data_IF_769946556179
#
_entry.id   IF_769946556179
#
_cell.length_a   1.000
_cell.length_b   1.000
_cell.length_c   1.000
_cell.angle_alpha   90.00
_cell.angle_beta   90.00
_cell.angle_gamma   90.00
#
_symmetry.space_group_name_H-M   'P 1'
#
loop_
_entity.id
_entity.type
_entity.pdbx_description
1 polymer ?
#
# COMPACT_ATOMS: atom_id res chain seq x y z
N UNK A 1 38.65 -22.78 10.88
CA UNK A 1 37.52 -21.95 10.24
C UNK A 1 37.70 -20.59 10.80
N UNK A 2 38.24 -19.50 10.20
CA UNK A 2 38.06 -17.92 10.76
C UNK A 2 36.27 -17.77 10.62
N UNK A 3 36.33 -17.50 12.28
CA UNK A 3 34.98 -16.94 12.40
C UNK A 3 35.00 -15.75 11.79
N UNK A 4 34.60 -15.39 10.61
CA UNK A 4 33.83 -14.15 9.69
C UNK A 4 33.90 -12.92 10.92
N UNK A 5 34.71 -12.15 10.35
CA UNK A 5 33.92 -10.53 11.38
C UNK A 5 32.33 -10.40 11.82
N UNK A 6 32.21 -10.74 13.58
CA UNK A 6 30.54 -10.56 13.28
C UNK A 6 30.54 -9.01 12.64
N UNK A 7 29.79 -9.47 11.67
CA UNK A 7 29.21 -8.05 11.21
C UNK A 7 28.06 -7.49 12.06
N UNK A 8 28.62 -6.25 12.39
CA UNK A 8 27.51 -5.34 13.72
C UNK A 8 26.33 -5.06 12.86
N UNK A 9 25.16 -4.76 13.71
CA UNK A 9 23.99 -4.58 12.97
C UNK A 9 24.34 -3.44 12.09
N UNK A 10 22.99 -4.20 10.82
CA UNK A 10 23.50 -3.23 9.46
C UNK A 10 23.60 -1.95 9.78
N UNK A 11 22.47 -1.42 10.78
CA UNK A 11 22.70 0.41 11.20
C UNK A 11 22.73 0.82 12.30
N UNK A 12 24.17 -0.22 12.84
CA UNK A 12 24.92 0.23 14.24
C UNK A 12 25.17 1.55 14.17
N UNK A 13 24.77 2.38 15.51
CA UNK A 13 25.31 3.80 15.26
C UNK A 13 27.20 3.99 16.10
N UNK A 14 27.46 3.12 15.66
CA UNK A 14 29.41 2.98 16.06
C UNK A 14 29.79 2.78 14.56
N UNK A 15 29.56 1.91 13.61
CA UNK A 15 29.78 1.62 12.69
C UNK A 15 29.98 2.90 11.53
N UNK A 16 31.04 3.88 11.21
CA UNK A 16 30.58 4.45 9.95
C UNK A 16 31.09 4.21 8.37
N UNK A 17 29.73 4.74 7.74
CA UNK A 17 29.37 5.06 6.63
C UNK A 17 28.81 5.38 5.34
N UNK A 18 29.50 5.63 4.34
CA UNK A 18 29.45 7.25 3.41
C UNK A 18 29.39 6.57 2.16
N UNK A 19 28.88 7.23 1.37
CA UNK A 19 28.91 6.85 -0.48
C UNK A 19 30.55 7.50 -0.78
N UNK A 20 31.13 7.23 -1.60
CA UNK A 20 32.36 7.72 -2.18
C UNK A 20 31.50 8.78 -3.16
N UNK A 21 32.50 10.13 -3.24
CA UNK A 21 32.15 11.18 -4.01
C UNK A 21 32.19 11.07 -5.15
N UNK A 22 32.84 10.06 -6.02
CA UNK A 22 33.27 9.99 -7.47
C UNK A 22 32.37 9.19 -7.79
N UNK A 23 32.18 8.11 -7.32
CA UNK A 23 31.62 6.47 -7.81
C UNK A 23 29.96 6.49 -6.99
N UNK A 24 29.95 6.48 -6.11
CA UNK A 24 28.75 6.79 -5.25
C UNK A 24 28.45 5.22 -4.29
N UNK A 25 29.69 4.62 -4.70
CA UNK A 25 30.02 3.10 -3.72
C UNK A 25 29.89 3.34 -2.47
N UNK A 26 29.42 2.05 -1.91
CA UNK A 26 29.35 2.49 -0.48
C UNK A 26 30.69 1.98 0.03
N UNK A 27 31.30 3.18 1.54
CA UNK A 27 32.44 3.02 1.74
C UNK A 27 32.63 3.32 3.59
N UNK A 28 32.59 1.89 4.00
CA UNK A 28 33.02 1.66 5.47
C UNK A 28 34.06 2.16 6.43
N UNK A 29 34.06 2.95 7.51
CA UNK A 29 35.38 3.19 8.36
C UNK A 29 35.47 3.74 9.45
N UNK A 30 36.28 3.97 10.41
CA UNK A 30 36.10 4.69 11.72
C UNK A 30 35.00 5.99 11.77
N UNK A 31 34.56 6.27 12.79
CA UNK A 31 34.14 7.56 13.28
C UNK A 31 34.80 8.89 12.88
N UNK A 32 35.25 8.81 11.77
CA UNK A 32 36.28 10.17 11.45
C UNK A 32 37.00 9.81 10.66
N UNK A 33 38.22 10.62 9.91
CA UNK A 33 38.95 10.06 9.32
C UNK A 33 39.10 10.09 7.74
N UNK A 34 40.20 9.05 7.28
CA UNK A 34 40.21 8.52 6.07
C UNK A 34 39.76 7.05 5.35
N UNK A 35 39.05 6.71 4.27
CA UNK A 35 38.62 5.33 3.87
C UNK A 35 39.22 5.31 2.04
N UNK A 36 39.51 4.26 1.86
CA UNK A 36 39.91 4.28 0.60
C UNK A 36 38.48 2.97 -0.13
N UNK A 37 37.91 3.93 -1.16
CA UNK A 37 36.86 3.44 -1.77
C UNK A 37 37.41 2.18 -2.84
N UNK A 38 36.62 0.96 -2.15
CA UNK A 38 36.87 -0.39 -2.86
C UNK A 38 36.80 -0.29 -4.01
N UNK A 39 36.03 0.32 -5.00
CA UNK A 39 35.74 0.14 -6.30
C UNK A 39 36.73 1.12 -7.38
N UNK A 40 36.90 2.45 -6.81
CA UNK A 40 37.38 3.70 -7.56
C UNK A 40 38.90 3.59 -7.07
N UNK A 41 38.91 3.05 -5.83
CA UNK A 41 40.37 3.82 -5.28
C UNK A 41 40.53 5.10 -4.43
N UNK A 42 39.49 6.09 -4.86
CA UNK A 42 39.41 7.21 -4.38
C UNK A 42 39.53 7.04 -2.74
N UNK A 43 40.65 8.26 -1.88
CA UNK A 43 39.97 8.46 -0.88
C UNK A 43 38.98 9.32 -0.43
N UNK A 44 38.18 9.00 0.54
CA UNK A 44 36.86 9.30 1.06
C UNK A 44 37.26 9.84 2.11
N UNK A 45 37.10 11.25 2.63
CA UNK A 45 37.22 11.66 3.93
C UNK A 45 36.02 11.30 4.90
N UNK A 46 35.41 10.65 5.92
CA UNK A 46 34.42 10.08 6.43
C UNK A 46 34.43 11.21 7.97
N UNK A 47 33.58 11.97 8.09
CA UNK A 47 32.96 12.94 8.89
C UNK A 47 32.98 12.27 10.30
N UNK A 48 32.71 12.84 11.66
CA UNK A 48 32.59 12.28 12.41
C UNK A 48 31.14 12.22 12.73
N UNK A 49 30.06 11.66 13.25
CA UNK A 49 28.65 11.99 13.50
C UNK A 49 28.85 13.26 14.36
N UNK A 50 29.55 13.47 15.15
CA UNK A 50 29.07 14.82 15.94
C UNK A 50 29.02 15.99 15.48
N UNK A 51 29.34 15.34 13.77
CA UNK A 51 29.26 17.13 12.97
C UNK A 51 27.62 17.05 12.38
N UNK A 52 27.29 15.90 12.29
CA UNK A 52 25.84 16.07 11.69
C UNK A 52 24.65 14.97 12.66
N UNK A 53 25.04 14.61 13.76
CA UNK A 53 24.13 13.87 14.36
C UNK A 53 24.21 13.72 15.91
N UNK A 54 24.40 15.31 16.23
CA UNK A 54 25.12 15.41 17.63
C UNK A 54 23.34 15.27 18.52
N UNK A 55 23.37 14.43 19.55
CA UNK A 55 21.78 13.86 20.71
C UNK A 55 21.96 15.90 21.41
N UNK A 56 20.60 15.76 20.89
CA UNK A 56 19.32 17.08 21.32
C UNK A 56 18.57 16.80 22.18
N UNK A 57 18.11 15.24 22.57
CA UNK A 57 17.18 14.83 23.94
C UNK A 57 15.91 15.63 23.29
N UNK A 58 15.26 16.41 22.44
CA UNK A 58 14.24 16.22 21.81
C UNK A 58 12.80 15.63 22.37
N UNK A 59 12.18 16.59 22.99
CA UNK A 59 11.20 15.99 23.80
C UNK A 59 9.63 15.94 22.78
N UNK A 60 9.12 15.15 22.72
CA UNK A 60 7.80 15.51 21.96
C UNK A 60 6.76 16.05 22.72
N UNK A 61 6.53 17.78 22.21
CA UNK A 61 5.54 18.50 23.13
C UNK A 61 4.29 18.35 22.32
N UNK A 62 3.36 19.31 22.61
CA UNK A 62 1.84 19.04 21.77
C UNK A 62 2.29 19.80 20.52
N UNK A 63 1.18 19.63 19.80
CA UNK A 63 1.48 19.80 18.50
C UNK A 63 1.12 21.53 17.84
N UNK A 64 1.67 22.38 17.49
CA UNK A 64 1.89 23.69 17.39
C UNK A 64 0.75 23.68 16.19
N UNK A 65 -0.33 24.76 16.36
CA UNK A 65 -1.49 24.59 15.67
C UNK A 65 -1.10 24.62 14.11
N UNK A 66 -0.59 25.63 13.73
CA UNK A 66 -0.29 26.11 12.80
C UNK A 66 0.37 24.97 11.58
N UNK A 67 0.86 23.71 12.17
CA UNK A 67 1.38 22.27 11.80
C UNK A 67 -0.07 21.48 11.08
N UNK A 68 -1.36 21.66 11.67
CA UNK A 68 -2.10 21.32 11.05
C UNK A 68 -2.97 21.96 10.13
N UNK A 69 -2.91 23.05 9.94
CA UNK A 69 -2.63 24.39 8.46
C UNK A 69 -1.50 23.27 7.41
N UNK A 70 -1.01 22.34 7.60
CA UNK A 70 0.33 21.90 6.46
C UNK A 70 -0.58 20.84 5.33
N UNK A 71 -1.73 19.84 6.67
CA UNK A 71 -1.73 18.56 6.86
C UNK A 71 -2.78 18.76 5.54
N UNK A 72 -2.92 17.25 4.73
CA UNK A 72 -3.17 17.02 3.36
C UNK A 72 -2.47 17.75 2.08
N UNK A 73 -1.38 18.56 2.26
CA UNK A 73 -0.52 18.75 1.37
C UNK A 73 0.28 17.27 0.84
N UNK A 74 0.02 16.87 -0.54
CA UNK A 74 0.77 15.86 -0.80
C UNK A 74 2.72 16.24 -1.01
N UNK A 75 3.41 15.16 -0.78
CA UNK A 75 4.86 15.77 -1.12
C UNK A 75 5.29 15.48 -2.57
N UNK A 76 5.26 16.36 -2.82
CA UNK A 76 5.79 16.61 -4.71
C UNK A 76 7.31 16.35 -4.71
N UNK A 77 7.80 15.69 -5.84
CA UNK A 77 9.33 16.17 -5.97
C UNK A 77 9.65 17.11 -6.58
N UNK A 78 10.36 17.54 -6.08
CA UNK A 78 11.17 19.33 -6.61
C UNK A 78 11.08 19.20 -8.80
N UNK A 79 10.99 20.48 -8.53
CA UNK A 79 10.64 20.29 -10.49
C UNK A 79 12.05 19.76 -10.70
N UNK A 80 13.26 20.13 -10.49
CA UNK A 80 14.31 19.68 -11.56
C UNK A 80 14.95 18.44 -11.43
N UNK A 81 13.99 17.61 -10.11
CA UNK A 81 13.98 16.26 -10.29
C UNK A 81 13.06 15.26 -10.86
N UNK A 82 11.81 16.15 -10.71
CA UNK A 82 10.56 15.71 -11.01
C UNK A 82 10.48 14.58 -12.55
N UNK A 83 11.25 14.88 -13.32
CA UNK A 83 11.07 13.90 -14.43
C UNK A 83 12.03 12.62 -14.29
N UNK A 84 12.27 12.51 -13.06
CA UNK A 84 12.79 11.06 -13.18
C UNK A 84 11.24 10.30 -12.41
N UNK A 85 10.72 10.66 -11.91
CA UNK A 85 8.67 9.63 -11.52
C UNK A 85 8.33 9.87 -12.57
N UNK A 86 7.58 8.50 -12.82
CA UNK A 86 6.63 7.70 -13.46
C UNK A 86 5.55 7.45 -12.95
N UNK A 87 4.19 7.41 -13.66
CA UNK A 87 3.08 6.65 -13.63
C UNK A 87 2.72 6.69 -11.77
N UNK A 88 2.38 7.51 -11.40
CA UNK A 88 2.27 6.91 -10.08
C UNK A 88 3.21 6.95 -8.49
N UNK A 89 4.50 7.84 -9.18
CA UNK A 89 5.11 8.68 -8.23
C UNK A 89 6.45 7.52 -7.46
N UNK A 90 6.46 6.76 -8.63
CA UNK A 90 8.25 5.97 -7.94
C UNK A 90 9.36 6.35 -9.17
N UNK A 91 10.28 6.22 -8.93
CA UNK A 91 11.24 6.22 -9.95
C UNK A 91 11.48 4.64 -11.14
N UNK A 92 11.43 4.13 -11.54
CA UNK A 92 11.06 2.95 -12.42
C UNK A 92 12.58 2.66 -12.80
N UNK A 93 12.79 0.79 -12.93
CA UNK A 93 14.28 0.45 -12.87
C UNK A 93 14.93 1.03 -13.86
N UNK A 94 14.44 1.57 -15.08
CA UNK A 94 15.40 2.14 -16.18
C UNK A 94 15.91 3.36 -16.17
N UNK A 95 15.59 4.54 -14.96
CA UNK A 95 16.17 5.29 -14.55
C UNK A 95 16.79 5.59 -13.55
N UNK A 96 17.23 4.31 -12.68
CA UNK A 96 17.91 4.37 -11.21
C UNK A 96 18.71 4.72 -11.59
N UNK A 97 19.97 4.61 -12.90
CA UNK A 97 21.16 5.13 -13.26
C UNK A 97 21.31 6.80 -13.49
N UNK A 98 20.55 7.01 -13.96
CA UNK A 98 20.04 8.74 -13.94
C UNK A 98 19.82 9.19 -12.58
N UNK A 99 18.98 8.81 -11.65
CA UNK A 99 18.35 8.98 -10.52
C UNK A 99 19.94 9.53 -9.75
N UNK A 100 20.36 8.23 -9.37
CA UNK A 100 21.89 7.87 -8.71
C UNK A 100 22.71 9.09 -9.09
N UNK A 101 22.86 9.68 -10.83
CA UNK A 101 23.94 10.90 -11.30
C UNK A 101 23.37 12.20 -10.42
N UNK A 102 21.73 11.96 -10.65
CA UNK A 102 20.82 13.73 -9.91
C UNK A 102 21.27 13.50 -8.26
N UNK A 103 21.31 12.02 -7.75
CA UNK A 103 21.64 12.41 -6.41
C UNK A 103 23.29 12.84 -5.67
N UNK A 104 24.09 12.42 -6.61
CA UNK A 104 25.29 12.97 -6.36
C UNK A 104 25.58 13.98 -6.80
N UNK A 105 24.52 14.64 -8.21
CA UNK A 105 24.83 16.03 -8.15
C UNK A 105 24.54 16.82 -6.94
N UNK A 106 23.31 16.27 -6.56
CA UNK A 106 22.23 17.34 -5.33
C UNK A 106 23.38 16.81 -4.52
N UNK A 107 24.38 16.34 -3.83
CA UNK A 107 25.04 16.14 -2.40
C UNK A 107 26.34 16.93 -2.96
N UNK A 108 26.72 17.22 -4.28
CA UNK A 108 27.58 18.22 -4.12
C UNK A 108 27.06 19.60 -3.54
N UNK A 109 26.18 19.76 -4.35
CA UNK A 109 25.46 21.07 -4.14
C UNK A 109 25.25 21.80 -2.59
N UNK A 110 24.26 20.20 -2.00
CA UNK A 110 23.92 20.97 -0.91
C UNK A 110 24.77 20.88 -0.09
N UNK A 111 26.48 19.87 -0.13
CA UNK A 111 27.70 20.62 0.49
C UNK A 111 28.24 21.57 0.23
N UNK A 112 27.66 22.56 -0.77
CA UNK A 112 28.10 24.03 -0.78
C UNK A 112 26.99 24.91 -0.76
N UNK A 113 25.87 24.47 -0.30
CA UNK A 113 25.50 25.31 0.76
C UNK A 113 23.98 25.97 -0.30
N UNK A 114 23.56 25.04 -1.34
CA UNK A 114 22.05 25.20 -2.15
C UNK A 114 21.16 24.54 -1.13
N UNK A 115 20.40 25.41 -1.12
CA UNK A 115 19.26 25.25 -0.55
C UNK A 115 17.93 24.21 -1.31
N UNK A 116 18.40 24.67 -2.33
CA UNK A 116 16.96 23.77 -3.03
C UNK A 116 17.46 21.97 -3.35
N UNK A 117 19.00 22.30 -3.04
CA UNK A 117 20.07 20.68 -3.48
C UNK A 117 19.47 20.34 -2.36
N UNK A 118 19.55 20.49 -0.89
CA UNK A 118 18.73 19.86 0.17
C UNK A 118 17.59 18.87 -0.25
N UNK A 119 16.69 19.73 -0.64
CA UNK A 119 15.59 18.93 -0.98
C UNK A 119 15.39 17.30 -1.85
N UNK A 120 16.55 17.79 -2.89
CA UNK A 120 16.27 17.16 -4.03
C UNK A 120 17.17 15.62 -3.69
N UNK A 121 18.01 16.36 -2.83
CA UNK A 121 18.56 14.82 -2.49
C UNK A 121 17.95 14.20 -0.78
N UNK A 122 17.21 14.46 -0.17
CA UNK A 122 16.48 14.19 0.41
C UNK A 122 15.41 13.10 -0.24
N UNK A 123 14.82 13.77 -0.89
CA UNK A 123 13.79 12.79 -1.90
C UNK A 123 14.07 11.21 -2.36
N UNK A 124 15.53 12.17 -3.38
CA UNK A 124 16.48 11.08 -3.81
C UNK A 124 16.94 10.07 -2.88
N UNK A 125 17.33 10.03 -1.70
CA UNK A 125 17.83 9.58 -0.67
C UNK A 125 16.69 8.26 -0.41
N UNK A 126 15.36 9.13 -0.03
CA UNK A 126 14.33 8.47 0.48
C UNK A 126 13.74 7.11 -0.87
N UNK A 127 13.48 7.48 -1.75
CA UNK A 127 13.28 6.77 -2.64
C UNK A 127 14.71 5.70 -3.54
N UNK A 128 15.90 6.23 -3.42
CA UNK A 128 16.92 5.05 -3.52
C UNK A 128 17.07 4.33 -2.66
N UNK A 129 17.25 4.71 -1.32
CA UNK A 129 17.39 4.11 -0.07
C UNK A 129 16.38 2.58 0.16
N UNK A 130 14.82 3.22 0.05
CA UNK A 130 13.79 2.12 -0.43
C UNK A 130 14.30 1.23 -1.69
N UNK A 131 14.85 1.07 -2.11
CA UNK A 131 14.91 -0.03 -3.78
C UNK A 131 16.17 -0.40 -3.19
N UNK A 132 17.31 -0.03 -2.23
CA UNK A 132 18.59 -0.34 -2.50
C UNK A 132 18.24 -1.51 -1.22
N UNK A 133 17.28 -0.97 -0.25
CA UNK A 133 16.17 -1.90 0.45
C UNK A 133 15.81 -3.02 0.33
N UNK A 134 14.88 -3.06 -0.71
CA UNK A 134 14.08 -3.91 -1.35
C UNK A 134 15.00 -5.01 -1.65
N UNK A 135 16.00 -4.46 -2.48
CA UNK A 135 17.10 -5.40 -3.08
C UNK A 135 18.20 -6.35 -1.86
N UNK A 136 17.88 -5.91 -0.64
CA UNK A 136 18.53 -6.17 0.87
C UNK A 136 20.14 -5.89 0.95
N UNK A 137 20.23 -4.44 0.22
CA UNK A 137 21.14 -3.41 -0.16
C UNK A 137 21.45 -2.96 1.13
N UNK A 138 21.62 -3.23 2.15
CA UNK A 138 21.91 -2.56 3.60
C UNK A 138 22.58 -1.37 3.41
N UNK A 139 23.88 -2.22 3.31
CA UNK A 139 25.25 -1.38 3.20
C UNK A 139 24.75 -0.30 2.21
N UNK A 140 24.18 -0.13 1.17
CA UNK A 140 24.05 0.89 0.20
C UNK A 140 23.08 1.64 0.64
N UNK A 141 21.98 1.16 1.17
CA UNK A 141 20.64 2.23 1.59
C UNK A 141 21.42 3.01 2.99
N UNK A 142 21.80 2.22 3.78
CA UNK A 142 23.41 3.00 4.84
C UNK A 142 23.92 4.18 4.48
N UNK A 143 24.68 4.08 3.33
CA UNK A 143 25.63 4.93 3.28
C UNK A 143 25.45 6.09 2.25
N UNK A 144 24.25 5.44 1.41
CA UNK A 144 23.31 7.06 1.03
C UNK A 144 22.91 8.03 2.22
N UNK A 145 21.97 7.43 2.95
CA UNK A 145 21.02 8.16 4.37
C UNK A 145 22.51 8.89 4.80
N UNK A 146 23.49 8.22 5.80
CA UNK A 146 24.45 8.76 6.06
C UNK A 146 25.34 10.24 5.03
N UNK A 147 25.45 9.79 3.71
CA UNK A 147 25.91 10.64 3.02
C UNK A 147 25.39 11.82 2.75
N UNK A 148 24.03 11.93 2.53
CA UNK A 148 23.03 12.72 3.09
C UNK A 148 22.86 13.47 3.91
N UNK A 149 23.24 13.11 5.28
CA UNK A 149 23.04 13.57 6.28
C UNK A 149 24.43 14.22 6.28
N UNK A 150 25.63 13.84 5.98
CA UNK A 150 26.77 14.79 5.89
C UNK A 150 26.27 16.32 5.00
N UNK A 151 25.43 16.19 4.30
CA UNK A 151 25.48 17.12 2.97
C UNK A 151 24.65 18.72 3.53
N UNK A 152 23.25 17.83 3.58
CA UNK A 152 22.11 18.95 4.22
C UNK A 152 21.94 19.86 5.38
N UNK A 153 22.16 20.86 4.93
CA UNK A 153 22.18 21.95 6.46
C UNK A 153 21.02 22.14 7.11
N UNK A 154 19.60 22.32 6.76
CA UNK A 154 18.35 22.49 7.32
C UNK A 154 18.19 21.09 8.03
N UNK A 155 17.36 21.59 9.44
CA UNK A 155 16.56 20.53 10.49
C UNK A 155 15.87 19.69 9.99
N UNK A 156 14.86 20.40 9.11
CA UNK A 156 14.27 19.74 8.75
C UNK A 156 14.27 18.05 7.68
N UNK A 157 15.48 18.58 6.98
CA UNK A 157 16.22 17.55 5.87
C UNK A 157 16.92 16.33 6.98
N UNK A 158 17.80 16.72 7.59
CA UNK A 158 18.39 16.09 9.45
C UNK A 158 16.82 15.07 9.37
N UNK A 159 15.86 15.58 10.20
CA UNK A 159 14.89 15.03 10.45
C UNK A 159 14.27 13.96 9.37
N UNK A 160 13.93 14.29 8.48
CA UNK A 160 13.98 12.79 7.65
C UNK A 160 14.91 12.12 7.36
N UNK A 161 15.84 12.49 7.30
CA UNK A 161 17.51 11.39 7.01
C UNK A 161 17.30 11.03 8.13
N UNK A 162 17.42 11.62 9.74
CA UNK A 162 17.62 10.67 11.17
C UNK A 162 16.31 9.99 10.94
N UNK A 163 15.20 9.98 10.78
CA UNK A 163 14.07 9.36 11.28
C UNK A 163 14.28 8.02 10.45
N UNK A 164 14.71 7.92 9.14
CA UNK A 164 14.95 6.47 8.41
C UNK A 164 15.75 5.82 9.44
N UNK A 165 17.18 6.68 9.54
CA UNK A 165 18.06 5.63 10.32
C UNK A 165 17.43 4.67 11.71
N UNK A 166 16.91 5.90 12.06
CA UNK A 166 16.42 5.30 13.43
C UNK A 166 15.07 4.04 13.34
N UNK A 167 14.50 4.87 11.82
CA UNK A 167 13.15 3.33 11.74
C UNK A 167 13.84 1.79 11.26
N UNK A 168 14.75 2.01 10.35
CA UNK A 168 16.19 1.06 9.99
C UNK A 168 16.34 0.23 11.02
N UNK A 169 16.91 1.03 12.04
CA UNK A 169 17.57 0.08 12.75
C UNK A 169 16.43 -0.71 13.82
N UNK A 170 15.73 0.17 14.42
CA UNK A 170 14.59 -0.17 14.97
C UNK A 170 14.22 -1.95 14.14
N UNK A 171 14.12 -1.37 12.85
CA UNK A 171 13.32 -2.51 12.02
C UNK A 171 14.93 -4.58 12.30
N UNK A 172 15.91 -3.64 11.68
CA UNK A 172 17.01 -4.66 12.20
C UNK A 172 16.72 -5.05 13.53
N UNK A 173 16.29 -4.42 14.46
CA UNK A 173 16.20 -5.39 16.07
C UNK A 173 16.95 -4.84 17.02
N UNK A 174 17.79 -3.12 16.31
CA UNK A 174 18.78 -2.80 16.88
C UNK A 174 18.35 -1.69 17.41
N UNK A 175 17.70 -1.96 18.90
CA UNK A 175 16.73 -1.18 19.22
C UNK A 175 17.79 0.20 20.08
N UNK A 176 19.13 -0.75 20.74
CA UNK A 176 20.11 0.53 20.99
C UNK A 176 20.11 1.84 20.11
N UNK A 177 20.52 1.27 19.06
CA UNK A 177 20.92 2.35 17.68
C UNK A 177 19.87 3.16 16.88
N UNK A 178 18.54 2.39 17.26
CA UNK A 178 17.77 3.19 17.04
C UNK A 178 17.14 4.31 17.78
N UNK A 179 17.59 4.01 19.32
CA UNK A 179 17.21 5.20 20.40
C UNK A 179 18.64 6.15 20.27
N UNK A 180 19.89 6.18 19.67
CA UNK A 180 20.51 6.74 19.44
C UNK A 180 20.47 7.44 18.18
N UNK A 181 20.00 7.21 16.94
CA UNK A 181 19.84 7.92 15.82
C UNK A 181 18.86 9.12 16.27
N UNK A 182 17.10 8.20 17.23
CA UNK A 182 16.34 9.21 17.19
C UNK A 182 16.70 10.55 18.36
N UNK A 183 17.66 10.10 19.45
CA UNK A 183 18.07 11.67 20.19
C UNK A 183 18.99 12.30 19.42
N UNK A 184 19.07 12.31 18.54
CA UNK A 184 19.75 13.43 17.46
C UNK A 184 18.92 14.33 16.54
N UNK A 185 17.82 14.21 17.01
CA UNK A 185 16.35 14.91 16.52
C UNK A 185 16.97 15.94 16.80
N UNK A 186 16.85 17.61 16.11
CA UNK A 186 16.50 18.88 15.89
C UNK A 186 15.22 19.30 16.49
N UNK A 187 15.05 20.16 17.22
CA UNK A 187 13.59 21.06 17.29
C UNK A 187 12.95 21.42 15.64
N UNK A 188 11.65 20.51 15.87
CA UNK A 188 11.05 20.43 14.35
C UNK A 188 10.05 21.59 13.81
N UNK A 189 10.38 22.55 13.24
CA UNK A 189 9.71 23.61 12.27
C UNK A 189 8.47 23.80 11.39
N UNK A 190 8.13 22.32 10.81
CA UNK A 190 6.81 21.94 9.48
C UNK A 190 6.73 20.46 10.38
N UNK A 191 5.25 20.64 9.54
CA UNK A 191 4.62 19.24 9.76
C UNK A 191 5.41 18.02 9.18
N UNK A 192 6.07 18.37 8.08
CA UNK A 192 7.04 17.20 7.81
C UNK A 192 8.08 16.94 9.17
N UNK A 193 8.98 17.62 9.89
CA UNK A 193 10.11 17.19 10.48
C UNK A 193 9.16 16.55 11.26
N UNK A 194 8.10 17.15 12.07
CA UNK A 194 6.84 17.10 12.88
C UNK A 194 6.89 15.20 12.77
N UNK A 195 6.51 15.01 11.59
CA UNK A 195 5.80 13.77 11.37
C UNK A 195 7.30 12.65 11.24
N UNK A 196 8.14 12.65 10.88
CA UNK A 196 9.33 12.02 10.85
C UNK A 196 9.96 11.83 12.52
N UNK A 197 9.68 13.00 13.40
CA UNK A 197 10.29 12.92 14.79
C UNK A 197 9.17 11.64 15.49
N UNK A 198 7.74 12.06 15.18
CA UNK A 198 7.32 11.58 15.62
C UNK A 198 6.47 9.80 15.26
N UNK A 199 6.75 9.44 13.97
CA UNK A 199 6.49 8.27 13.47
C UNK A 199 7.46 7.53 13.54
N UNK A 200 9.28 8.07 13.95
CA UNK A 200 10.17 7.64 14.38
C UNK A 200 10.20 6.75 15.85
N UNK A 201 9.66 7.71 16.66
CA UNK A 201 9.69 7.45 18.00
C UNK A 201 8.88 6.34 18.41
N UNK A 202 7.14 6.56 17.39
CA UNK A 202 5.90 5.35 17.77
C UNK A 202 6.75 3.95 17.17
N UNK A 203 7.85 3.71 16.23
CA UNK A 203 8.76 2.81 15.69
C UNK A 203 9.43 2.20 16.79
N UNK A 204 10.46 2.90 17.41
CA UNK A 204 11.33 2.76 18.68
C UNK A 204 10.80 2.30 19.67
N UNK A 205 9.49 3.01 20.01
CA UNK A 205 8.97 2.78 21.31
C UNK A 205 8.37 1.53 20.77
N UNK A 206 7.63 1.45 20.16
CA UNK A 206 7.23 -0.57 19.75
C UNK A 206 8.29 -1.47 19.99
N UNK A 207 9.34 -1.23 19.40
CA UNK A 207 10.57 -1.74 19.69
C UNK A 207 11.32 -2.52 21.00
N UNK A 208 10.66 -1.05 21.76
CA UNK A 208 11.10 -1.51 23.35
C UNK A 208 9.61 -2.26 23.93
N UNK A 209 8.49 -2.23 23.89
CA UNK A 209 7.03 -2.61 24.46
C UNK A 209 6.99 -1.36 24.71
N UNK A 210 6.74 0.25 24.37
CA UNK A 210 6.52 1.11 25.22
C UNK A 210 5.52 1.76 24.62
N UNK A 211 4.09 0.56 24.73
CA UNK A 211 2.75 1.29 23.75
C UNK A 211 2.29 2.71 24.12
N UNK A 212 2.41 2.47 25.16
CA UNK A 212 1.68 4.29 26.02
C UNK A 212 3.23 5.21 25.25
N UNK A 213 4.31 5.49 24.68
CA UNK A 213 4.94 6.51 24.15
C UNK A 213 4.71 6.22 22.80
N UNK A 214 3.74 5.30 22.44
CA UNK A 214 3.30 5.36 20.87
C UNK A 214 2.59 6.14 20.93
N UNK A 215 1.45 5.87 21.71
CA UNK A 215 -0.38 6.62 21.65
C UNK A 215 0.56 7.92 21.79
N UNK A 216 1.15 8.55 23.00
CA UNK A 216 1.29 9.56 23.06
C UNK A 216 2.18 10.43 21.74
N UNK A 217 2.60 9.63 20.90
CA UNK A 217 3.46 10.34 19.99
C UNK A 217 2.53 10.19 18.28
N UNK A 218 1.98 9.55 18.51
CA UNK A 218 0.72 9.49 17.40
C UNK A 218 -0.81 9.31 17.57
N UNK A 219 -1.17 9.99 18.98
CA UNK A 219 -2.24 9.87 19.32
C UNK A 219 -2.85 8.54 19.26
N UNK A 220 -4.07 8.73 20.22
CA UNK A 220 -5.19 7.13 19.60
C UNK A 220 -6.22 7.37 19.01
N UNK A 221 -6.36 8.55 18.24
CA UNK A 221 -7.19 8.37 17.36
C UNK A 221 -6.73 9.14 15.63
N UNK A 222 -7.15 9.44 14.66
CA UNK A 222 -6.71 9.76 13.62
C UNK A 222 -6.19 11.22 13.49
N UNK A 223 -7.12 11.47 13.83
CA UNK A 223 -7.48 13.20 13.94
C UNK A 223 -6.68 13.83 15.25
N UNK A 224 -6.55 13.43 16.18
CA UNK A 224 -5.47 14.02 17.59
C UNK A 224 -4.60 14.21 17.56
N UNK A 225 -3.43 13.84 16.24
CA UNK A 225 -2.31 14.35 16.09
C UNK A 225 -2.28 14.45 14.19
N UNK A 226 -1.84 15.49 13.29
CA UNK A 226 -1.86 15.72 12.43
C UNK A 226 -0.66 15.30 12.00
N UNK A 227 -0.47 14.38 10.93
CA UNK A 227 0.83 13.62 10.14
C UNK A 227 0.46 13.92 9.16
N UNK A 228 2.35 14.17 8.13
CA UNK A 228 2.05 14.34 7.04
C UNK A 228 1.52 12.92 6.07
N UNK A 229 0.82 13.32 5.27
CA UNK A 229 -0.10 12.37 3.89
C UNK A 229 0.72 10.78 4.02
N UNK A 230 2.43 11.02 3.52
CA UNK A 230 3.17 9.84 3.22
C UNK A 230 3.16 9.16 4.21
N UNK A 231 3.29 9.40 5.67
CA UNK A 231 3.74 8.80 6.94
C UNK A 231 2.33 8.22 7.72
N UNK A 232 1.10 8.73 7.13
CA UNK A 232 -0.34 8.82 7.68
C UNK A 232 -0.89 6.78 7.99
N UNK A 233 -0.25 6.33 6.55
CA UNK A 233 -0.19 4.56 6.94
C UNK A 233 0.89 4.39 7.80
N UNK A 234 1.78 4.68 8.03
CA UNK A 234 2.80 3.85 9.03
C UNK A 234 2.35 4.44 10.66
N UNK A 235 1.84 5.63 10.53
CA UNK A 235 1.70 6.25 11.94
C UNK A 235 0.01 5.36 12.49
N UNK A 236 -1.00 5.15 11.52
CA UNK A 236 -2.00 4.45 12.11
C UNK A 236 -1.70 3.18 12.14
N UNK A 237 -0.62 2.38 11.57
CA UNK A 237 -0.71 0.84 12.00
C UNK A 237 0.43 0.83 13.45
N UNK A 238 1.30 1.37 13.73
CA UNK A 238 2.04 2.05 14.86
C UNK A 238 0.79 1.72 16.35
N UNK A 239 -0.24 2.98 15.69
CA UNK A 239 -1.45 3.34 16.87
C UNK A 239 -2.27 2.00 16.75
N UNK A 240 -2.92 1.65 15.91
CA UNK A 240 -3.56 0.45 15.96
C UNK A 240 -2.97 -0.73 16.58
N UNK A 241 -1.38 -0.93 16.26
CA UNK A 241 -0.51 -1.92 17.07
C UNK A 241 -0.68 -1.73 18.54
N UNK A 242 -0.61 -0.65 18.81
CA UNK A 242 -0.66 0.26 20.23
C UNK A 242 -1.64 -0.25 21.19
N UNK A 243 -2.74 -0.19 20.48
CA UNK A 243 -4.30 -0.17 20.98
C UNK A 243 -4.32 -1.87 21.33
N UNK A 244 -3.97 -2.46 20.16
CA UNK A 244 -4.31 -3.71 20.60
C UNK A 244 -3.46 -4.24 21.81
N UNK A 245 -2.03 -4.16 22.03
CA UNK A 245 -1.10 -4.36 22.95
C UNK A 245 -1.55 -3.63 24.34
N UNK A 246 -2.15 -2.44 24.39
CA UNK A 246 -3.19 -2.60 25.89
C UNK A 246 -4.30 -2.93 25.66
N UNK A 247 -4.71 -3.84 24.83
CA UNK A 247 -6.60 -5.18 25.43
C UNK A 247 -7.35 -4.14 24.81
N UNK A 248 -6.96 -2.93 24.33
CA UNK A 248 -8.50 -2.17 23.60
C UNK A 248 -8.38 -2.78 21.65
N UNK A 249 -8.64 -4.00 21.88
CA UNK A 249 -8.72 -4.76 20.83
C UNK A 249 -10.08 -4.46 19.53
N UNK A 250 -11.02 -3.68 20.58
CA UNK A 250 -12.19 -3.06 19.55
C UNK A 250 -12.05 -2.57 18.89
N UNK A 251 -11.09 -1.34 19.93
CA UNK A 251 -10.71 0.03 19.26
C UNK A 251 -10.07 0.05 17.94
N UNK A 252 -8.55 -0.79 18.22
CA UNK A 252 -7.79 -0.99 17.11
C UNK A 252 -8.76 -1.76 16.08
N UNK A 253 -9.35 -2.56 16.10
CA UNK A 253 -10.33 -3.47 15.01
C UNK A 253 -10.89 -2.17 14.01
N UNK A 254 -11.86 -1.47 14.65
CA UNK A 254 -12.51 -0.47 14.33
C UNK A 254 -11.67 0.50 13.96
N UNK A 255 -10.30 0.75 14.06
CA UNK A 255 -9.51 2.11 13.26
C UNK A 255 -8.95 1.24 11.88
N UNK A 256 -8.41 0.29 12.02
CA UNK A 256 -7.94 -0.55 10.84
C UNK A 256 -9.16 -0.73 9.82
N UNK A 257 -10.87 -1.23 10.18
CA UNK A 257 -11.91 -1.25 8.88
C UNK A 257 -11.60 0.16 8.47
N UNK A 258 -11.84 1.35 9.40
CA UNK A 258 -11.80 2.66 9.08
C UNK A 258 -10.51 3.32 8.04
N UNK A 259 -9.67 2.56 8.51
CA UNK A 259 -8.30 2.83 7.55
C UNK A 259 -8.56 2.18 5.99
N UNK A 260 -9.35 0.82 6.03
CA UNK A 260 -9.70 0.08 4.86
C UNK A 260 -10.71 0.82 3.76
N UNK A 261 -11.55 1.07 4.50
CA UNK A 261 -12.95 2.45 4.10
C UNK A 261 -12.26 3.27 2.98
N UNK A 262 -10.71 3.81 3.46
CA UNK A 262 -10.06 4.60 2.76
C UNK A 262 -9.78 4.17 1.58
N UNK A 263 -9.85 3.04 1.19
CA UNK A 263 -9.44 2.10 -0.16
C UNK A 263 -8.60 1.05 -0.54
N UNK A 264 -8.31 0.64 -1.35
CA UNK A 264 -7.48 -0.57 -2.12
C UNK A 264 -5.98 -0.48 -1.72
N UNK A 265 -5.18 0.88 -2.06
CA UNK A 265 -4.16 1.59 -1.86
C UNK A 265 -4.15 1.20 -0.50
N UNK A 266 -4.33 1.61 0.41
CA UNK A 266 -4.56 1.71 1.82
C UNK A 266 -4.01 0.05 2.68
N UNK A 267 -4.81 -1.02 2.01
CA UNK A 267 -4.68 -2.36 2.29
C UNK A 267 -3.34 -2.67 1.68
N UNK A 268 -3.30 -2.22 1.07
CA UNK A 268 -1.96 -2.77 0.00
C UNK A 268 -0.57 -2.02 0.99
N UNK A 269 -0.62 -0.60 1.37
CA UNK A 269 0.44 0.46 2.42
C UNK A 269 0.70 -0.53 3.66
N UNK A 270 -0.50 -1.13 4.53
CA UNK A 270 -0.34 -1.84 5.99
C UNK A 270 0.27 -3.28 5.48
N UNK A 271 -0.14 -3.63 4.46
CA UNK A 271 0.72 -5.10 4.31
C UNK A 271 2.19 -5.49 4.38
N UNK A 272 2.77 -4.43 3.34
CA UNK A 272 4.13 -3.86 2.95
C UNK A 272 4.45 -3.40 3.82
N UNK A 273 3.94 -2.25 5.20
CA UNK A 273 4.36 -2.21 6.43
C UNK A 273 4.65 -3.22 7.20
N UNK A 274 3.67 -4.02 7.38
CA UNK A 274 3.74 -5.30 7.94
C UNK A 274 4.96 -6.13 7.61
N UNK A 275 4.80 -6.19 6.75
CA UNK A 275 6.08 -7.08 6.04
C UNK A 275 7.75 -6.30 6.23
N UNK A 276 7.47 -4.71 6.17
CA UNK A 276 8.59 -4.65 6.38
C UNK A 276 8.93 -4.89 7.68
N UNK A 277 8.02 -4.77 9.08
CA UNK A 277 8.66 -4.60 10.56
C UNK A 277 7.90 -6.32 10.94
N UNK A 278 8.70 -7.63 10.25
CA UNK A 278 8.34 -9.21 11.19
C UNK A 278 8.68 -9.30 12.43
N UNK A 279 9.92 -8.48 12.55
CA UNK A 279 9.96 -8.66 14.12
C UNK A 279 9.11 -7.69 15.12
N UNK A 280 8.79 -6.91 14.93
CA UNK A 280 7.85 -6.24 16.29
C UNK A 280 6.58 -6.90 15.86
N UNK A 281 5.38 -7.83 15.44
CA UNK A 281 5.04 -8.61 15.87
C UNK A 281 3.38 -7.32 15.39
N UNK A 282 3.57 -6.91 14.44
CA UNK A 282 2.39 -5.63 14.47
C UNK A 282 1.09 -6.40 14.02
N UNK A 283 0.20 -6.00 14.96
CA UNK A 283 -1.27 -6.50 14.67
C UNK A 283 -1.70 -7.75 14.56
N UNK A 284 -1.03 -8.63 15.44
CA UNK A 284 -1.15 -10.32 15.12
C UNK A 284 -2.87 -10.49 15.36
N UNK A 285 -3.63 -9.97 16.30
CA UNK A 285 -4.89 -10.31 16.84
C UNK A 285 -5.76 -9.48 15.50
N UNK A 286 -5.88 -8.22 15.45
CA UNK A 286 -6.36 -7.34 14.86
C UNK A 286 -6.54 -7.82 13.39
N UNK A 287 -5.65 -7.41 12.43
CA UNK A 287 -5.48 -7.79 11.05
C UNK A 287 -6.42 -9.62 10.77
N UNK A 288 -6.08 -10.30 11.43
CA UNK A 288 -7.07 -11.67 11.03
C UNK A 288 -8.18 -11.30 11.79
N UNK A 289 -8.55 -10.73 12.61
CA UNK A 289 -9.88 -10.31 12.83
C UNK A 289 -10.53 -9.64 12.32
N UNK A 290 -9.95 -8.40 11.52
CA UNK A 290 -10.64 -7.74 10.58
C UNK A 290 -10.64 -8.36 9.48
N UNK A 291 -9.98 -9.18 8.66
CA UNK A 291 -9.86 -10.37 7.51
C UNK A 291 -10.95 -11.17 7.40
N UNK A 292 -11.34 -11.94 8.43
CA UNK A 292 -12.43 -12.56 9.09
C UNK A 292 -13.89 -12.16 9.21
N UNK A 293 -13.87 -11.08 9.22
CA UNK A 293 -14.96 -10.05 9.25
C UNK A 293 -15.45 -9.58 8.10
N UNK A 294 -14.22 -9.19 7.18
CA UNK A 294 -14.27 -8.33 5.71
C UNK A 294 -14.78 -9.87 5.00
N UNK A 295 -14.08 -11.31 5.13
CA UNK A 295 -14.59 -12.62 4.68
C UNK A 295 -15.80 -12.70 4.37
N UNK A 296 -16.28 -12.89 5.92
CA UNK A 296 -18.01 -13.09 6.29
C UNK A 296 -19.25 -11.95 5.44
N UNK A 297 -18.62 -10.66 5.70
CA UNK A 297 -19.14 -9.59 4.86
C UNK A 297 -19.33 -10.33 3.64
N UNK A 298 -17.93 -10.35 2.37
CA UNK A 298 -17.93 -10.58 1.45
C UNK A 298 -18.41 -12.12 1.21
N UNK A 299 -18.83 -13.07 1.57
CA UNK A 299 -19.62 -14.30 1.55
C UNK A 299 -21.10 -14.16 1.78
N UNK A 300 -21.48 -13.31 2.38
CA UNK A 300 -22.45 -13.00 2.87
C UNK A 300 -23.00 -12.22 1.28
N UNK A 301 -22.85 -11.30 0.63
CA UNK A 301 -22.82 -10.37 -0.09
C UNK A 301 -22.49 -10.53 -1.65
N UNK A 302 -21.68 -11.77 -1.62
CA UNK A 302 -21.35 -12.79 -3.21
C UNK A 302 -22.37 -13.06 -3.83
N UNK A 303 -22.63 -12.77 -4.84
CA UNK A 303 -23.81 -13.22 -5.95
C UNK A 303 -25.13 -13.07 -5.82
N UNK A 304 -25.46 -11.97 -4.17
CA UNK A 304 -26.51 -11.62 -3.93
C UNK A 304 -27.45 -10.85 -4.62
N UNK A 305 -27.13 -10.12 -5.33
CA UNK A 305 -27.30 -9.04 -6.50
C UNK A 305 -27.46 -9.59 -7.72
N UNK A 306 -26.53 -10.50 -8.26
CA UNK A 306 -27.32 -11.40 -9.56
C UNK A 306 -28.68 -12.07 -9.49
N UNK A 307 -28.04 -12.96 -7.90
CA UNK A 307 -29.03 -13.93 -7.61
C UNK A 307 -30.67 -13.69 -7.54
N UNK A 308 -30.73 -12.34 -6.48
CA UNK A 308 -32.33 -11.39 -6.93
C UNK A 308 -32.92 -10.88 -8.40
N UNK A 309 -31.46 -10.42 -8.94
CA UNK A 309 -31.59 -10.36 -10.55
C UNK A 309 -32.56 -11.31 -11.24
N UNK A 310 -31.61 -12.49 -11.22
CA UNK A 310 -31.74 -13.58 -11.95
C UNK A 310 -33.63 -14.24 -11.57
N UNK A 311 -33.47 -13.80 -10.24
CA UNK A 311 -34.68 -14.15 -9.83
C UNK A 311 -36.22 -13.49 -10.31
N UNK A 312 -35.80 -11.98 -10.13
CA UNK A 312 -36.42 -10.61 -10.95
C UNK A 312 -36.67 -11.59 -11.89
N UNK A 313 -36.42 -11.37 -13.28
CA UNK A 313 -36.31 -11.34 -14.47
C UNK A 313 -37.02 -12.70 -14.45
N UNK A 314 -36.91 -14.12 -14.23
CA UNK A 314 -37.59 -15.20 -14.15
C UNK A 314 -39.17 -14.90 -13.61
N UNK A 315 -39.16 -14.29 -12.45
CA UNK A 315 -40.63 -13.88 -12.11
C UNK A 315 -41.28 -13.13 -12.61
N UNK A 316 -41.07 -11.93 -13.53
CA UNK A 316 -41.29 -11.03 -14.39
C UNK A 316 -41.84 -11.69 -15.66
N UNK A 317 -41.15 -12.83 -16.27
CA UNK A 317 -40.91 -13.16 -17.82
C UNK A 317 -42.03 -14.70 -17.55
N UNK A 318 -42.45 -14.76 -16.17
CA UNK A 318 -43.38 -16.23 -15.71
C UNK A 318 -45.07 -15.45 -15.87
N UNK A 319 -44.76 -13.77 -14.89
CA UNK A 319 -46.15 -13.77 -14.69
C UNK A 319 -47.07 -13.60 -15.88
N UNK A 320 -46.54 -12.35 -16.99
CA UNK A 320 -47.29 -12.34 -18.53
C UNK A 320 -47.68 -13.40 -18.81
N UNK A 321 -46.54 -15.14 -18.90
CA UNK A 321 -46.99 -16.21 -19.38
C UNK A 321 -48.81 -16.51 -18.76
N UNK A 322 -48.66 -16.87 -17.52
CA UNK A 322 -49.20 -17.60 -16.62
C UNK A 322 -50.67 -16.73 -16.55
N UNK A 323 -50.75 -15.31 -16.63
CA UNK A 323 -51.85 -14.17 -16.77
C UNK A 323 -52.10 -14.34 -18.44
N UNK A 324 -51.71 -14.34 -19.34
CA UNK A 324 -52.38 -14.81 -20.99
C UNK A 324 -52.71 -16.27 -21.25
N UNK A 325 -52.06 -17.21 -20.66
CA UNK A 325 -52.63 -18.38 -20.36
C UNK A 325 -53.96 -18.49 -19.56
N UNK A 326 -54.18 -18.22 -18.32
CA UNK A 326 -55.06 -17.89 -17.48
C UNK A 326 -56.32 -17.31 -18.49
N UNK A 327 -55.92 -16.00 -18.80
CA UNK A 327 -56.92 -15.46 -20.04
C UNK A 327 -57.45 -16.22 -21.57
N UNK A 328 -56.75 -16.79 -22.10
CA UNK A 328 -57.23 -18.03 -23.11
C UNK A 328 -57.61 -19.54 -22.59
N UNK A 329 -57.78 -19.78 -21.23
CA UNK A 329 -58.29 -20.77 -20.71
C UNK A 329 -59.70 -20.35 -20.39
N UNK A 330 -59.42 -19.53 -19.53
CA UNK A 330 -61.16 -18.80 -19.36
C UNK A 330 -62.00 -18.12 -20.67
N UNK A 331 -61.70 -17.70 -21.66
CA UNK A 331 -62.22 -17.59 -22.84
C UNK A 331 -62.66 -19.03 -23.37
N UNK A 332 -61.73 -19.92 -23.43
CA UNK A 332 -61.97 -21.14 -23.97
C UNK A 332 -63.04 -21.60 -23.57
N UNK A 333 -63.25 -21.15 -22.04
CA UNK A 333 -64.44 -22.51 -21.38
C UNK A 333 -65.38 -21.78 -21.26
N UNK A 334 -65.52 -20.35 -20.75
CA UNK A 334 -66.52 -19.43 -20.80
C UNK A 334 -67.43 -19.35 -22.47
N UNK A 335 -66.68 -19.20 -23.55
CA UNK A 335 -67.38 -18.22 -24.15
C UNK A 335 -66.87 -19.37 -26.05
N UNK A 336 -65.73 -20.42 -25.61
CA UNK A 336 -65.88 -21.54 -26.57
C UNK A 336 -64.80 -20.73 -27.56
N UNK A 337 -64.21 -19.41 -27.35
CA UNK A 337 -63.32 -18.86 -28.27
C UNK A 337 -61.69 -18.85 -28.01
N UNK A 338 -61.15 -18.56 -29.11
CA UNK A 338 -59.80 -18.79 -29.22
C UNK A 338 -58.90 -17.53 -29.63
N UNK A 339 -59.68 -16.43 -29.35
CA UNK A 339 -58.57 -15.42 -29.91
C UNK A 339 -57.30 -14.81 -29.02
N UNK A 340 -57.51 -15.07 -27.36
CA UNK A 340 -56.58 -14.65 -26.52
C UNK A 340 -55.65 -15.81 -26.88
N UNK A 341 -56.17 -16.75 -27.31
CA UNK A 341 -54.69 -18.11 -27.35
C UNK A 341 -53.57 -17.82 -28.55
N UNK A 342 -53.82 -16.79 -29.23
CA UNK A 342 -53.24 -15.94 -29.93
C UNK A 342 -51.77 -14.92 -29.27
N UNK A 343 -51.88 -14.93 -28.02
CA UNK A 343 -51.47 -13.85 -26.98
C UNK A 343 -50.15 -14.66 -26.65
N UNK A 344 -50.63 -15.73 -25.93
CA UNK A 344 -49.67 -17.22 -25.44
C UNK A 344 -48.61 -17.04 -26.13
N UNK A 345 -48.38 -17.68 -27.46
CA UNK A 345 -46.95 -17.72 -28.21
C UNK A 345 -46.19 -16.56 -28.09
N UNK A 346 -46.72 -15.53 -27.89
CA UNK A 346 -45.67 -13.78 -27.91
C UNK A 346 -45.48 -14.06 -25.99
N UNK A 347 -46.01 -14.12 -25.39
CA UNK A 347 -45.68 -14.75 -24.10
C UNK A 347 -44.68 -15.41 -23.81
N UNK A 348 -44.66 -16.63 -24.62
CA UNK A 348 -43.36 -17.33 -24.31
C UNK A 348 -41.84 -16.74 -24.91
N UNK A 349 -42.27 -16.20 -26.32
CA UNK A 349 -41.24 -15.68 -26.51
C UNK A 349 -40.28 -14.80 -25.67
N UNK A 350 -41.46 -13.83 -24.95
CA UNK A 350 -40.92 -13.19 -23.29
C UNK A 350 -40.36 -13.79 -22.05
N UNK A 351 -40.74 -15.56 -22.05
CA UNK A 351 -40.13 -16.38 -21.20
C UNK A 351 -38.70 -16.57 -21.47
N UNK A 352 -38.49 -17.21 -23.20
CA UNK A 352 -37.39 -18.10 -23.04
C UNK A 352 -36.72 -16.58 -23.09
N UNK A 353 -36.43 -15.56 -23.70
CA UNK A 353 -35.72 -14.19 -23.88
C UNK A 353 -35.02 -13.91 -22.07
N UNK A 354 -35.75 -13.03 -21.29
CA UNK A 354 -36.07 -13.26 -20.35
C UNK A 354 -35.92 -14.37 -18.73
N UNK A 355 -36.23 -15.42 -19.07
CA UNK A 355 -36.15 -16.36 -18.45
C UNK A 355 -34.64 -16.91 -18.58
N UNK A 356 -34.50 -17.37 -20.02
CA UNK A 356 -32.86 -17.79 -20.06
C UNK A 356 -31.92 -16.68 -19.35
N UNK A 357 -32.15 -15.81 -19.63
CA UNK A 357 -31.19 -14.31 -19.40
C UNK A 357 -31.57 -14.57 -17.65
N UNK A 358 -32.17 -14.88 -16.97
CA UNK A 358 -32.32 -14.67 -15.62
C UNK A 358 -31.84 -16.15 -15.16
N UNK A 359 -31.94 -17.07 -15.97
CA UNK A 359 -31.26 -18.16 -15.66
C UNK A 359 -29.92 -18.71 -15.55
N UNK A 360 -29.12 -17.37 -16.27
CA UNK A 360 -28.07 -17.50 -16.65
C UNK A 360 -27.37 -16.31 -15.46
N UNK A 361 -27.87 -15.69 -15.12
CA UNK A 361 -28.04 -14.38 -14.51
C UNK A 361 -27.35 -14.85 -12.67
N UNK A 362 -29.03 -15.95 -12.66
CA UNK A 362 -28.91 -16.26 -11.03
C UNK A 362 -27.47 -17.76 -11.22
N UNK A 363 -27.14 -18.91 -12.33
CA UNK A 363 -26.61 -19.49 -12.10
C UNK A 363 -25.02 -18.89 -12.06
N UNK A 364 -24.54 -17.39 -12.79
CA UNK A 364 -23.31 -16.85 -12.34
C UNK A 364 -23.04 -15.91 -10.59
N UNK A 365 -24.67 -15.85 -10.42
CA UNK A 365 -24.37 -15.48 -8.56
C UNK A 365 -24.66 -16.94 -8.18
N UNK A 366 -24.77 -17.73 -7.90
CA UNK A 366 -24.55 -18.93 -7.39
C UNK A 366 -23.20 -19.58 -7.55
N UNK A 367 -22.45 -19.07 -8.59
CA UNK A 367 -21.27 -19.92 -8.31
C UNK A 367 -20.33 -18.76 -8.09
N UNK A 368 -20.35 -17.35 -7.71
CA UNK A 368 -19.85 -16.49 -7.47
C UNK A 368 -19.65 -16.82 -6.03
N UNK A 369 -21.15 -17.05 -5.57
CA UNK A 369 -21.38 -17.77 -3.68
C UNK A 369 -20.50 -18.66 -3.61
N UNK A 370 -20.29 -19.47 -4.92
CA UNK A 370 -19.67 -20.54 -4.26
C UNK A 370 -17.82 -20.50 -4.31
N UNK A 371 -17.41 -19.61 -5.15
CA UNK A 371 -16.00 -19.25 -5.32
C UNK A 371 -15.91 -18.45 -3.99
N UNK A 372 -16.10 -17.55 -3.61
CA UNK A 372 -16.59 -17.03 -2.19
C UNK A 372 -16.80 -17.65 -1.20
N UNK A 373 -17.12 -18.79 -1.36
CA UNK A 373 -17.23 -20.13 -0.07
C UNK A 373 -15.97 -21.19 -0.07
N UNK A 374 -15.82 -21.43 -1.09
CA UNK A 374 -14.94 -22.73 -1.57
C UNK A 374 -13.69 -22.38 -1.81
N UNK A 375 -13.67 -20.61 -2.68
CA UNK A 375 -12.13 -20.59 -3.41
C UNK A 375 -11.04 -20.11 -2.50
N UNK A 376 -9.85 -20.34 -3.23
CA UNK A 376 -8.39 -20.17 -2.73
C UNK A 376 -8.09 -18.76 -3.50
N UNK A 377 -7.69 -17.75 -2.15
CA UNK A 377 -6.80 -16.57 -2.15
C UNK A 377 -5.65 -16.52 -3.14
N UNK A 378 -5.70 -15.73 -4.12
CA UNK A 378 -5.01 -15.96 -5.00
C UNK A 378 -4.41 -14.23 -5.63
N UNK A 379 -2.94 -14.03 -5.48
CA UNK A 379 -2.51 -13.08 -6.33
C UNK A 379 -2.68 -13.27 -7.87
N UNK A 380 -3.20 -12.50 -8.73
CA UNK A 380 -3.11 -12.20 -9.91
C UNK A 380 -2.77 -10.91 -10.55
N UNK A 381 -1.72 -11.65 -11.63
CA UNK A 381 -1.17 -10.43 -12.52
C UNK A 381 -2.09 -9.81 -13.55
N UNK A 382 -2.60 -8.69 -13.69
CA UNK A 382 -3.01 -8.18 -14.99
C UNK A 382 -2.15 -8.54 -16.10
N UNK A 383 -2.60 -8.97 -16.96
CA UNK A 383 -2.00 -9.65 -18.31
C UNK A 383 -2.77 -8.11 -19.57
N UNK A 384 -3.71 -7.89 -19.14
CA UNK A 384 -4.69 -7.20 -20.51
C UNK A 384 -5.62 -6.76 -20.11
N UNK A 385 -6.46 -5.94 -20.77
CA UNK A 385 -7.41 -5.10 -20.53
C UNK A 385 -8.41 -4.37 -21.39
N UNK A 386 -9.48 -5.24 -21.89
CA UNK A 386 -10.45 -4.06 -23.15
C UNK A 386 -11.86 -4.21 -22.55
N UNK A 387 -11.88 -3.21 -23.46
CA UNK A 387 -13.74 -3.07 -23.03
C UNK A 387 -14.23 -4.20 -23.56
N UNK A 388 -15.57 -4.49 -23.13
CA UNK A 388 -16.56 -5.50 -23.76
C UNK A 388 -17.58 -4.87 -25.12
N UNK A 389 -17.69 -3.57 -25.00
CA UNK A 389 -18.65 -3.03 -25.62
C UNK A 389 -20.19 -2.85 -24.79
N UNK A 390 -20.17 -3.39 -23.76
CA UNK A 390 -21.30 -2.71 -23.33
C UNK A 390 -20.47 -1.73 -22.01
N UNK A 391 -21.77 -1.13 -21.76
CA UNK A 391 -21.49 0.06 -20.52
C UNK A 391 -22.94 0.10 -19.73
N UNK A 392 -22.71 0.62 -18.73
CA UNK A 392 -23.57 0.33 -17.64
C UNK A 392 -23.38 2.25 -17.07
N UNK A 393 -24.40 2.74 -16.79
CA UNK A 393 -24.53 4.21 -16.62
C UNK A 393 -23.28 5.11 -16.96
N UNK A 394 -22.81 4.87 -18.38
CA UNK A 394 -21.34 5.40 -19.18
C UNK A 394 -20.21 4.96 -17.96
N UNK A 395 -20.01 4.28 -17.23
CA UNK A 395 -19.20 3.11 -16.77
C UNK A 395 -19.20 1.89 -17.24
N UNK A 396 -17.85 1.94 -18.56
CA UNK A 396 -17.57 0.26 -19.36
C UNK A 396 -17.55 -0.81 -18.50
N UNK A 397 -18.10 -1.91 -19.28
CA UNK A 397 -17.63 -2.95 -19.00
C UNK A 397 -16.25 -3.78 -19.13
N UNK A 398 -15.49 -3.77 -18.46
CA UNK A 398 -13.83 -4.29 -19.11
C UNK A 398 -13.85 -6.10 -18.76
N UNK A 399 -13.18 -6.54 -20.06
CA UNK A 399 -12.54 -7.70 -19.91
C UNK A 399 -11.27 -7.76 -19.20
N UNK A 400 -10.88 -8.24 -17.83
CA UNK A 400 -9.37 -7.86 -17.44
C UNK A 400 -8.85 -9.63 -17.83
N UNK A 401 -7.88 -9.51 -18.45
CA UNK A 401 -6.82 -11.24 -18.44
C UNK A 401 -6.27 -10.95 -17.79
N UNK A 402 -6.05 -12.04 -16.25
CA UNK A 402 -5.46 -12.08 -15.32
C UNK A 402 -4.46 -13.92 -15.38
N UNK A 403 -3.56 -13.72 -14.60
CA UNK A 403 -2.03 -14.45 -14.48
C UNK A 403 -2.66 -14.93 -13.04
N UNK A 404 -3.52 -15.62 -12.24
CA UNK A 404 -3.46 -15.99 -11.31
C UNK A 404 -1.68 -16.72 -11.07
N UNK A 405 -1.23 -16.67 -9.85
CA UNK A 405 -0.13 -17.04 -9.36
C UNK A 405 -0.15 -18.01 -8.38
N UNK A 406 -0.88 -19.17 -8.71
CA UNK A 406 -0.95 -20.39 -8.00
C UNK A 406 0.40 -21.31 -8.82
N UNK A 407 0.34 -22.47 -8.30
CA UNK A 407 1.31 -23.46 -8.70
C UNK A 407 0.66 -24.91 -9.45
N UNK A 408 0.22 -24.35 -10.71
CA UNK A 408 0.73 -23.99 -11.78
C UNK A 408 -0.40 -22.67 -11.96
N UNK A 409 0.46 -21.70 -12.94
CA UNK A 409 -0.04 -20.66 -12.70
C UNK A 409 -1.55 -20.98 -13.86
N UNK A 410 -2.40 -19.93 -13.42
CA UNK A 410 -3.43 -20.06 -14.24
C UNK A 410 -3.54 -18.78 -15.09
N UNK A 411 -4.43 -19.14 -16.33
CA UNK A 411 -5.21 -17.61 -16.81
C UNK A 411 -6.58 -17.73 -16.73
N UNK A 412 -7.08 -17.04 -16.03
CA UNK A 412 -8.28 -16.30 -16.72
C UNK A 412 -8.70 -15.03 -17.21
N UNK A 413 -10.24 -14.80 -17.02
CA UNK A 413 -10.59 -13.44 -17.52
C UNK A 413 -12.17 -13.41 -16.66
N UNK A 414 -11.49 -12.07 -16.05
CA UNK A 414 -13.34 -11.54 -15.59
C UNK A 414 -13.70 -10.16 -16.26
N UNK A 415 -14.77 -9.91 -15.72
CA UNK A 415 -16.16 -8.72 -16.60
C UNK A 415 -15.90 -7.98 -15.40
N UNK A 416 -15.80 -6.88 -15.27
CA UNK A 416 -16.25 -5.74 -14.31
C UNK A 416 -16.07 -4.48 -14.78
N UNK A 417 -17.22 -3.67 -14.04
CA UNK A 417 -17.38 -2.23 -14.49
C UNK A 417 -16.38 -1.47 -13.45
N UNK A 418 -15.47 -0.82 -15.00
CA UNK A 418 -14.53 0.10 -14.15
C UNK A 418 -14.46 1.69 -14.07
N UNK A 419 -14.65 2.58 -12.74
CA UNK A 419 -15.13 3.87 -13.52
C UNK A 419 -13.82 4.32 -14.31
N UNK A 420 -14.11 5.52 -15.20
CA UNK A 420 -12.75 5.70 -15.84
C UNK A 420 -12.11 6.05 -14.96
N UNK A 421 -11.70 6.94 -13.94
CA UNK A 421 -10.58 7.41 -13.00
C UNK A 421 -9.93 6.00 -12.41
N UNK A 422 -10.49 4.58 -12.60
CA UNK A 422 -9.52 3.48 -11.86
C UNK A 422 -9.13 2.61 -12.87
N UNK A 423 -9.19 2.78 -14.55
CA UNK A 423 -8.40 2.32 -15.46
C UNK A 423 -7.29 1.80 -15.14
N UNK A 424 -6.43 2.64 -14.61
CA UNK A 424 -5.30 2.86 -14.64
C UNK A 424 -4.82 1.60 -13.44
N UNK A 425 -5.73 1.46 -12.67
CA UNK A 425 -5.83 -0.16 -12.00
C UNK A 425 -5.39 -1.21 -12.23
N UNK A 426 -5.71 -1.50 -14.15
CA UNK A 426 -6.08 -2.29 -14.82
C UNK A 426 -5.05 -1.82 -15.93
N UNK A 427 -4.07 -1.83 -15.59
CA UNK A 427 -2.53 -1.66 -16.82
C UNK A 427 -1.74 -3.22 -16.61
N UNK A 428 -1.48 -3.60 -17.63
CA UNK A 428 -0.98 -4.94 -17.69
C UNK A 428 0.55 -5.09 -16.55
N UNK A 429 0.97 -5.99 -15.84
CA UNK A 429 1.48 -6.25 -14.65
C UNK A 429 0.95 -5.96 -13.43
N UNK A 430 -0.29 -5.09 -13.28
CA UNK A 430 -1.01 -4.70 -12.03
C UNK A 430 -1.63 -5.95 -11.21
N UNK A 431 -0.98 -6.31 -10.07
CA UNK A 431 -1.37 -7.44 -8.63
C UNK A 431 -2.35 -6.85 -8.33
N UNK A 432 -3.82 -7.97 -8.63
CA UNK A 432 -5.13 -8.21 -7.91
C UNK A 432 -5.12 -9.16 -7.59
N UNK A 433 -5.66 -9.09 -5.63
CA UNK A 433 -6.36 -10.22 -5.14
C UNK A 433 -7.55 -10.30 -6.00
N UNK A 434 -7.67 -12.14 -6.13
CA UNK A 434 -8.88 -12.90 -6.14
C UNK A 434 -9.11 -14.31 -5.34
N UNK A 435 -10.14 -14.69 -5.97
CA UNK A 435 -10.65 -16.14 -5.53
C UNK A 435 -10.82 -16.83 -6.52
N UNK A 436 -10.08 -17.90 -6.72
CA UNK A 436 -10.24 -18.96 -7.63
C UNK A 436 -11.21 -20.12 -7.21
N UNK A 437 -11.84 -20.37 -7.71
CA UNK A 437 -12.55 -21.94 -7.77
C UNK A 437 -11.32 -23.08 -8.01
N UNK A 438 -11.28 -23.96 -6.73
CA UNK A 438 -10.03 -24.89 -6.98
C UNK A 438 -10.40 -26.10 -8.27
N UNK A 439 -11.87 -26.72 -8.33
CA UNK A 439 -12.50 -27.27 -9.35
C UNK A 439 -12.72 -26.46 -10.45
N UNK A 440 -12.90 -25.28 -10.61
CA UNK A 440 -13.28 -24.26 -12.14
C UNK A 440 -12.03 -23.24 -11.86
N UNK A 441 -10.52 -23.54 -12.32
CA UNK A 441 -9.33 -22.92 -12.46
C UNK A 441 -9.55 -21.58 -12.91
N UNK A 442 -11.04 -21.67 -13.89
CA UNK A 442 -11.13 -20.81 -15.66
C UNK A 442 -12.05 -19.55 -14.84
N UNK A 443 -12.15 -19.59 -13.04
CA UNK A 443 -13.05 -19.08 -12.47
C UNK A 443 -12.69 -18.09 -11.47
N UNK A 444 -12.66 -16.97 -12.00
CA UNK A 444 -12.02 -15.91 -10.92
C UNK A 444 -12.86 -14.83 -10.56
N UNK A 445 -13.36 -14.61 -9.15
CA UNK A 445 -13.72 -13.54 -8.80
C UNK A 445 -12.85 -12.56 -7.74
N UNK A 446 -12.80 -11.11 -8.02
CA UNK A 446 -12.32 -9.97 -7.34
C UNK A 446 -12.43 -9.89 -6.02
N UNK A 447 -11.38 -10.14 -5.31
CA UNK A 447 -11.60 -9.93 -3.81
C UNK A 447 -11.08 -8.66 -3.36
N UNK A 448 -12.56 -7.98 -3.46
CA UNK A 448 -12.44 -6.27 -2.75
C UNK A 448 -12.36 -5.83 -1.53
#
# INVERSE_FOLDING_TARGET
MMQGPMMGAPFSFSQRMSCCWQCGEPVSGPDGGQAQCGRCAQMVELKPRASFATPQNTHLGPQHPAMRAQDGKPLVPPPNIMFLWENGGEIPAHRQAEALVAWQGARRRAAAMDVGAGEEICMLTRELASKAEARRDLPRARAMIEAALESVQLPRQRSILLGMMARMAARAGDVQSASAWLSCFEATQDLESESELRVSTAVVATARGDFMAVLNAVGSAFDQIAIQDALDPQAAIFRINALERMGRTAEATQQLRDLFAKGPGMRNAVESIQAQYPSLGLMQQTMPAVQAAHEQAARATAGTGKIGMGCVLIGVSLLPFVIMSGVALYEFLAEGSYEAAIGVPFSLIFVLAFGLWGLRTLRVGLRERRVFAAGVRAQARVIGSAPTGTQINDIPEMRVELEVLLQPPVRTAIRMLVNPGEQHILMPGTMLYVRVDPQHPDVAVLDQ
#
